data_IF_649552445240
#
_entry.id   IF_649552445240
#
_cell.length_a   1.000
_cell.length_b   1.000
_cell.length_c   1.000
_cell.angle_alpha   90.00
_cell.angle_beta   90.00
_cell.angle_gamma   90.00
#
_symmetry.space_group_name_H-M   'P 1'
#
loop_
_entity.id
_entity.type
_entity.pdbx_description
1 polymer ?
#
# COMPACT_ATOMS: atom_id res chain seq x y z
N UNK A 1 39.80 11.33 2.12
CA UNK A 1 39.29 10.10 1.73
C UNK A 1 39.67 9.93 0.01
N UNK A 2 40.05 11.25 -0.67
CA UNK A 2 40.40 10.86 -1.66
C UNK A 2 42.41 10.74 -2.13
N UNK A 3 42.62 11.47 -0.88
CA UNK A 3 44.62 11.20 -0.42
C UNK A 3 44.77 9.74 -0.07
N UNK A 4 43.76 8.77 0.38
CA UNK A 4 44.20 7.68 0.75
C UNK A 4 44.23 6.51 -0.12
N UNK A 5 43.83 6.52 -1.24
CA UNK A 5 43.31 6.25 -2.74
C UNK A 5 44.75 5.56 -3.46
N UNK A 6 45.38 6.80 -3.50
CA UNK A 6 46.60 7.20 -4.21
C UNK A 6 48.40 6.56 -3.59
N UNK A 7 47.78 6.28 -2.48
CA UNK A 7 49.18 6.07 -2.04
C UNK A 7 49.42 4.13 -1.23
N UNK A 8 47.99 3.61 -1.86
CA UNK A 8 48.44 1.78 -1.84
C UNK A 8 48.29 1.34 -0.57
N UNK A 9 47.23 1.92 0.84
CA UNK A 9 47.86 1.92 1.92
C UNK A 9 46.37 0.85 2.63
N UNK A 10 45.57 1.03 1.45
CA UNK A 10 44.46 0.77 1.80
C UNK A 10 44.34 -1.45 1.59
N UNK A 11 44.45 -2.12 1.87
CA UNK A 11 44.31 -3.74 2.39
C UNK A 11 42.78 -4.09 0.88
N UNK A 12 43.58 -5.45 0.60
CA UNK A 12 42.19 -6.21 -0.31
C UNK A 12 41.01 -5.70 0.15
N UNK A 13 39.71 -5.41 -0.60
CA UNK A 13 38.68 -4.95 0.07
C UNK A 13 38.09 -6.43 0.46
N UNK A 14 38.89 -7.64 0.44
CA UNK A 14 38.39 -9.09 0.79
C UNK A 14 38.26 -8.91 2.89
N UNK A 15 39.31 -7.99 3.07
CA UNK A 15 39.97 -8.45 4.62
C UNK A 15 38.95 -7.02 5.20
N UNK A 16 37.89 -6.38 5.07
CA UNK A 16 37.19 -5.03 5.94
C UNK A 16 36.70 -6.01 6.69
N UNK A 17 36.11 -5.70 7.25
CA UNK A 17 35.30 -6.16 8.64
C UNK A 17 33.53 -6.05 8.37
N UNK A 18 32.83 -6.93 8.64
CA UNK A 18 31.51 -7.29 8.35
C UNK A 18 30.73 -6.11 9.32
N UNK A 19 30.58 -4.98 9.05
CA UNK A 19 29.77 -4.55 10.05
C UNK A 19 29.47 -3.38 9.45
N UNK A 20 27.79 -3.88 9.79
CA UNK A 20 27.04 -2.91 9.25
C UNK A 20 26.37 -1.57 10.72
N UNK A 21 26.99 -0.64 9.65
CA UNK A 21 26.96 0.76 11.34
C UNK A 21 25.71 0.81 11.70
N UNK A 22 25.61 0.97 12.99
CA UNK A 22 24.52 1.01 13.48
C UNK A 22 23.84 2.39 13.45
N UNK A 23 22.78 2.42 12.30
CA UNK A 23 22.16 3.54 11.86
C UNK A 23 20.76 3.34 12.31
N UNK A 24 20.56 4.19 13.74
CA UNK A 24 19.76 4.52 14.46
C UNK A 24 19.31 5.51 13.72
N UNK A 25 18.40 5.86 12.61
CA UNK A 25 17.57 6.61 12.87
C UNK A 25 16.24 6.80 13.46
N UNK A 26 16.64 8.29 13.70
CA UNK A 26 15.69 8.91 14.73
C UNK A 26 14.26 8.90 13.29
N UNK A 27 13.25 7.87 14.08
CA UNK A 27 12.14 7.67 13.52
C UNK A 27 10.73 8.85 13.96
N UNK A 28 11.18 10.10 12.65
CA UNK A 28 10.75 11.34 12.89
C UNK A 28 9.35 11.45 12.53
N UNK A 29 8.37 10.32 13.03
CA UNK A 29 6.70 10.12 12.76
C UNK A 29 6.51 11.36 11.53
N UNK A 30 5.58 10.49 10.79
CA UNK A 30 4.77 11.83 9.55
C UNK A 30 3.96 12.75 10.22
N UNK A 31 3.92 13.75 10.41
CA UNK A 31 2.69 14.52 10.87
C UNK A 31 1.21 14.01 10.45
N UNK A 32 0.67 13.63 9.75
CA UNK A 32 -0.81 12.17 9.41
C UNK A 32 -0.50 11.22 10.46
N UNK A 33 0.62 10.98 10.45
CA UNK A 33 0.69 9.61 11.57
C UNK A 33 0.44 10.37 13.05
N UNK A 34 0.77 11.22 13.15
CA UNK A 34 1.21 11.98 14.95
C UNK A 34 -0.79 12.27 14.85
N UNK A 35 -1.45 12.45 13.99
CA UNK A 35 -3.00 12.64 14.04
C UNK A 35 -3.24 11.67 14.80
N UNK A 36 -3.15 10.25 13.66
CA UNK A 36 -4.25 8.76 14.13
C UNK A 36 -3.51 8.24 15.37
N UNK A 37 -1.73 8.51 16.04
CA UNK A 37 -1.81 7.92 17.14
C UNK A 37 -1.40 8.97 18.29
N UNK A 38 -2.00 10.03 18.23
CA UNK A 38 -3.41 10.24 19.39
C UNK A 38 -4.41 10.44 19.17
N UNK A 39 -5.10 9.62 19.07
CA UNK A 39 -6.45 9.32 18.80
C UNK A 39 -6.55 7.70 19.52
N UNK A 40 -7.30 7.70 21.11
CA UNK A 40 -7.36 7.01 21.81
C UNK A 40 -7.68 5.57 20.78
N UNK A 41 -7.10 4.27 21.09
CA UNK A 41 -7.13 3.15 19.89
C UNK A 41 -8.83 2.52 20.42
N UNK A 42 -9.32 3.00 21.48
CA UNK A 42 -10.77 2.63 22.08
C UNK A 42 -11.70 3.46 20.96
N UNK A 43 -11.05 4.80 20.73
CA UNK A 43 -12.18 5.69 20.26
C UNK A 43 -11.82 5.51 18.75
N UNK A 44 -10.45 4.81 18.46
CA UNK A 44 -10.57 4.83 16.75
C UNK A 44 -11.73 3.18 16.28
N UNK A 45 -11.14 2.41 17.63
CA UNK A 45 -11.81 1.21 17.05
C UNK A 45 -13.50 1.44 17.06
N UNK A 46 -14.08 2.18 18.05
CA UNK A 46 -15.82 2.58 18.10
C UNK A 46 -16.03 2.85 17.00
N UNK A 47 -15.16 4.00 16.94
CA UNK A 47 -15.08 4.75 15.00
C UNK A 47 -15.38 3.64 14.34
N UNK A 48 -14.65 2.96 13.61
CA UNK A 48 -14.91 1.92 12.82
C UNK A 48 -15.72 1.03 12.74
N UNK A 49 -16.47 0.44 14.07
CA UNK A 49 -17.25 -0.24 14.37
C UNK A 49 -18.39 0.60 14.20
N UNK A 50 -18.47 1.71 14.37
CA UNK A 50 -19.57 2.57 13.94
C UNK A 50 -19.64 2.68 12.22
N UNK A 51 -18.63 2.95 11.21
CA UNK A 51 -18.34 3.23 10.18
C UNK A 51 -18.82 1.86 9.68
N UNK A 52 -18.57 0.81 10.20
CA UNK A 52 -18.81 -0.68 9.85
C UNK A 52 -20.17 -0.92 9.81
N UNK A 53 -21.22 -0.65 11.25
CA UNK A 53 -22.20 -0.86 11.01
C UNK A 53 -23.39 0.05 10.21
N UNK A 54 -22.94 1.44 10.17
CA UNK A 54 -23.36 2.31 9.33
C UNK A 54 -23.20 1.89 7.60
N UNK A 55 -22.15 0.83 7.60
CA UNK A 55 -22.31 0.34 6.08
C UNK A 55 -22.90 -0.83 5.67
N UNK A 56 -22.91 -1.45 6.78
CA UNK A 56 -23.89 -2.52 6.82
C UNK A 56 -25.26 -2.52 6.83
N UNK A 57 -26.16 -1.29 7.65
CA UNK A 57 -27.18 -0.44 7.55
C UNK A 57 -27.62 0.08 6.14
N UNK A 58 -26.93 0.71 5.29
CA UNK A 58 -26.76 1.37 4.09
C UNK A 58 -26.77 0.16 3.21
N UNK A 59 -26.03 -0.76 3.11
CA UNK A 59 -26.17 -1.69 2.11
C UNK A 59 -27.39 -2.68 2.41
N UNK A 60 -28.08 -3.07 3.63
CA UNK A 60 -29.39 -3.97 4.36
C UNK A 60 -30.69 -3.00 3.70
N UNK A 61 -30.62 -1.42 3.56
CA UNK A 61 -31.22 -0.53 3.08
C UNK A 61 -31.34 -0.97 1.69
N UNK A 62 -30.33 -1.30 0.81
CA UNK A 62 -30.01 -0.74 -0.58
C UNK A 62 -30.85 -2.06 -1.12
N UNK A 63 -30.02 -3.73 -1.15
CA UNK A 63 -30.65 -4.73 -1.62
C UNK A 63 -29.53 -5.87 -0.74
N UNK A 64 -30.47 -7.34 -0.86
CA UNK A 64 -29.62 -8.16 -0.15
C UNK A 64 -28.54 -8.45 -1.14
N UNK A 65 -27.99 -8.55 -2.64
CA UNK A 65 -26.83 -8.47 -3.15
C UNK A 65 -25.86 -7.60 -2.84
N UNK A 66 -25.90 -6.37 -2.01
CA UNK A 66 -25.20 -5.84 -2.03
C UNK A 66 -24.70 -6.19 -0.36
N UNK A 67 -25.82 -6.64 0.84
CA UNK A 67 -25.22 -7.43 2.02
C UNK A 67 -24.16 -8.75 2.16
N UNK A 68 -24.77 -9.31 0.46
CA UNK A 68 -24.14 -10.65 0.54
C UNK A 68 -22.68 -10.00 0.35
N UNK A 69 -22.09 -8.81 -1.01
CA UNK A 69 -21.48 -8.53 -1.28
C UNK A 69 -19.93 -8.35 -0.23
N UNK A 70 -21.17 -7.47 1.23
CA UNK A 70 -20.34 -7.00 2.15
C UNK A 70 -19.48 -8.21 3.47
N UNK A 71 -20.71 -9.40 3.46
CA UNK A 71 -20.44 -10.41 4.01
C UNK A 71 -19.14 -11.06 3.31
N UNK A 72 -19.17 -11.45 2.28
CA UNK A 72 -17.85 -12.30 1.54
C UNK A 72 -16.61 -11.20 1.79
N UNK A 73 -16.74 -9.84 1.70
CA UNK A 73 -16.02 -8.93 2.25
C UNK A 73 -15.23 -9.42 3.31
N UNK A 74 -16.14 -9.24 4.39
CA UNK A 74 -15.87 -9.15 5.78
C UNK A 74 -15.25 -10.93 6.04
N UNK A 75 -15.79 -12.16 5.57
CA UNK A 75 -14.95 -12.80 5.55
C UNK A 75 -13.50 -13.35 5.69
N UNK A 76 -13.35 -12.33 3.61
CA UNK A 76 -12.32 -12.65 3.34
C UNK A 76 -10.83 -11.52 3.78
N UNK A 77 -11.63 -10.32 4.74
CA UNK A 77 -10.79 -9.73 5.88
C UNK A 77 -10.40 -10.48 7.15
N UNK A 78 -11.68 -11.24 7.52
CA UNK A 78 -11.15 -11.94 8.57
C UNK A 78 -9.92 -13.41 8.44
N UNK A 79 -10.29 -13.60 6.91
CA UNK A 79 -8.84 -14.54 6.42
C UNK A 79 -7.82 -14.70 6.21
N UNK A 80 -7.73 -12.80 6.20
CA UNK A 80 -6.06 -12.65 5.85
C UNK A 80 -6.05 -12.17 6.89
N UNK A 81 -6.68 -11.62 7.84
CA UNK A 81 -6.05 -11.56 9.65
C UNK A 81 -5.44 -12.78 9.83
N UNK A 82 -6.26 -14.11 9.55
CA UNK A 82 -5.61 -15.40 10.10
C UNK A 82 -4.57 -15.71 9.52
N UNK A 83 -4.72 -15.64 7.99
CA UNK A 83 -2.91 -15.62 7.13
C UNK A 83 -1.76 -14.78 7.84
N UNK A 84 -2.50 -13.51 8.11
CA UNK A 84 -1.05 -12.73 8.75
C UNK A 84 -0.91 -13.05 10.59
N UNK A 85 -1.50 -13.41 11.09
CA UNK A 85 -1.50 -14.06 12.24
C UNK A 85 -0.69 -15.84 12.48
N UNK A 86 -0.92 -16.25 11.06
CA UNK A 86 0.10 -17.80 10.73
C UNK A 86 1.20 -17.31 10.08
N UNK A 87 1.53 -16.58 9.62
CA UNK A 87 2.75 -16.19 9.52
C UNK A 87 3.46 -15.22 10.10
N UNK A 88 2.55 -14.67 10.60
CA UNK A 88 3.98 -13.86 11.91
C UNK A 88 4.24 -14.41 13.26
N UNK A 89 3.53 -15.79 13.21
CA UNK A 89 3.50 -17.02 14.44
C UNK A 89 5.07 -17.33 14.22
N UNK A 90 5.56 -17.65 12.68
CA UNK A 90 6.42 -18.38 12.14
C UNK A 90 7.94 -17.59 12.62
N UNK A 91 8.90 -18.12 12.93
CA UNK A 91 10.26 -17.83 13.50
C UNK A 91 10.94 -16.97 12.95
N UNK A 92 11.74 -16.29 13.06
CA UNK A 92 12.59 -14.92 12.49
C UNK A 92 14.05 -15.97 12.12
N UNK A 93 13.97 -16.74 12.90
CA UNK A 93 15.82 -17.18 12.90
C UNK A 93 16.83 -16.91 14.02
N UNK A 94 18.21 -16.99 13.45
CA UNK A 94 19.01 -16.96 14.80
C UNK A 94 18.92 -15.01 14.70
N UNK A 95 19.88 -14.75 15.74
CA UNK A 95 20.04 -13.15 16.12
C UNK A 95 20.58 -12.83 14.52
N UNK A 96 21.50 -12.91 14.17
CA UNK A 96 22.18 -12.52 12.88
C UNK A 96 21.06 -11.81 12.00
N UNK A 97 20.08 -12.86 11.94
CA UNK A 97 19.02 -12.67 10.73
C UNK A 97 18.21 -11.65 10.98
N UNK A 98 18.23 -11.90 11.85
CA UNK A 98 17.10 -10.55 12.94
C UNK A 98 17.58 -8.91 12.64
N UNK A 99 19.15 -9.02 12.87
CA UNK A 99 19.85 -7.62 12.98
C UNK A 99 19.17 -6.93 11.54
N UNK A 100 19.80 -8.40 10.49
CA UNK A 100 19.66 -8.15 8.71
C UNK A 100 18.43 -7.32 8.53
N UNK A 101 17.25 -8.51 9.50
CA UNK A 101 15.93 -7.78 8.60
C UNK A 101 15.29 -6.73 9.38
N UNK A 102 16.18 -6.70 10.87
CA UNK A 102 15.99 -4.58 11.05
C UNK A 102 16.27 -3.87 10.30
N UNK A 103 17.42 -3.69 9.82
CA UNK A 103 17.85 -2.73 8.88
C UNK A 103 16.98 -2.46 7.92
N UNK A 104 16.79 -3.86 7.15
CA UNK A 104 15.90 -3.97 6.18
C UNK A 104 14.60 -3.36 6.05
N UNK A 105 13.53 -3.46 7.80
CA UNK A 105 12.77 -3.13 7.83
C UNK A 105 12.24 -1.22 8.06
N UNK A 106 13.32 -1.01 8.40
CA UNK A 106 13.77 0.54 8.91
C UNK A 106 14.16 1.39 7.38
N UNK A 107 14.99 0.57 6.68
CA UNK A 107 14.82 1.87 5.75
C UNK A 107 14.02 0.94 4.60
N UNK A 108 12.45 0.30 4.21
CA UNK A 108 11.92 0.05 4.17
C UNK A 108 10.78 1.33 4.63
N UNK A 109 10.19 1.20 5.90
CA UNK A 109 9.48 1.94 5.87
C UNK A 109 9.74 3.01 6.10
N UNK A 110 11.00 3.76 5.94
CA UNK A 110 11.58 5.15 5.64
C UNK A 110 11.09 5.74 4.19
N UNK A 111 11.28 4.53 3.55
CA UNK A 111 11.17 4.86 1.96
C UNK A 111 9.67 5.10 1.64
N UNK A 112 8.83 4.14 2.21
CA UNK A 112 7.43 4.02 1.94
C UNK A 112 7.03 5.46 2.57
N UNK A 113 7.17 5.76 3.59
CA UNK A 113 6.84 6.83 4.19
C UNK A 113 7.11 8.18 3.41
N UNK A 114 8.25 8.43 2.81
CA UNK A 114 8.57 9.43 1.76
C UNK A 114 7.68 9.22 0.60
N UNK A 115 7.25 7.79 -0.34
CA UNK A 115 6.63 7.84 -1.17
C UNK A 115 5.37 8.06 -1.20
N UNK A 116 4.26 7.47 -0.05
CA UNK A 116 3.04 7.69 0.10
C UNK A 116 2.81 9.00 0.29
N UNK A 117 3.79 9.73 1.42
CA UNK A 117 3.65 11.19 1.78
C UNK A 117 4.06 12.07 0.03
N UNK A 118 4.43 11.63 -0.73
CA UNK A 118 4.69 12.44 -1.67
C UNK A 118 3.37 12.04 -3.26
N UNK A 119 2.96 10.58 -2.78
CA UNK A 119 1.24 10.16 -3.51
C UNK A 119 0.74 11.01 -2.94
N UNK A 120 -0.07 11.26 -1.20
CA UNK A 120 -1.05 11.55 -1.20
C UNK A 120 -0.90 13.47 -1.37
N UNK A 121 0.44 14.08 -1.33
CA UNK A 121 0.46 15.33 -1.93
C UNK A 121 0.00 15.53 -3.48
N UNK A 122 0.51 14.60 -4.55
CA UNK A 122 -0.23 14.52 -5.50
C UNK A 122 -1.70 14.04 -5.79
N UNK A 123 -1.94 13.38 -5.11
CA UNK A 123 -3.68 12.96 -4.47
C UNK A 123 -4.36 14.44 -4.79
N UNK A 124 -3.90 15.06 -3.38
CA UNK A 124 -4.83 16.29 -3.21
C UNK A 124 -5.06 17.38 -3.95
N UNK A 125 -3.53 17.76 -4.93
CA UNK A 125 -3.27 18.60 -6.25
C UNK A 125 -3.81 17.86 -7.05
N UNK A 126 -4.40 16.61 -7.33
CA UNK A 126 -5.27 16.15 -8.72
C UNK A 126 -7.02 16.11 -8.38
N UNK A 127 -6.78 15.59 -7.03
CA UNK A 127 -8.29 16.08 -6.49
C UNK A 127 -8.96 17.73 -6.35
N UNK A 128 -8.14 18.59 -6.43
CA UNK A 128 -8.20 20.06 -6.69
C UNK A 128 -8.57 20.42 -8.12
N UNK A 129 -7.63 19.67 -9.01
CA UNK A 129 -7.64 19.94 -10.49
C UNK A 129 -8.51 19.09 -10.98
N UNK A 130 -9.40 18.19 -10.20
CA UNK A 130 -10.61 17.12 -10.67
C UNK A 130 -11.85 18.43 -10.37
N UNK A 131 -11.90 18.60 -8.83
CA UNK A 131 -12.83 19.67 -8.67
C UNK A 131 -13.26 20.89 -9.99
N UNK A 132 -11.87 21.50 -9.87
CA UNK A 132 -12.01 22.44 -10.67
C UNK A 132 -12.76 22.25 -12.55
N UNK A 133 -12.02 21.17 -13.05
CA UNK A 133 -12.37 21.34 -14.36
C UNK A 133 -13.93 20.72 -14.03
N UNK A 134 -14.59 19.92 -13.11
CA UNK A 134 -15.95 19.99 -12.84
C UNK A 134 -16.96 21.03 -12.21
N UNK A 135 -16.38 22.11 -12.07
CA UNK A 135 -16.97 23.48 -11.99
C UNK A 135 -17.18 24.34 -12.71
N UNK A 136 -15.58 24.35 -13.75
CA UNK A 136 -15.80 25.38 -14.81
C UNK A 136 -16.63 24.72 -16.06
N UNK A 137 -16.64 23.16 -16.27
CA UNK A 137 -16.77 22.64 -17.63
C UNK A 137 -18.44 22.97 -17.86
N UNK A 138 -19.01 23.28 -18.55
CA UNK A 138 -20.20 22.87 -19.58
C UNK A 138 -21.03 21.37 -18.90
N UNK A 139 -22.34 21.95 -18.42
CA UNK A 139 -23.27 20.16 -17.77
C UNK A 139 -23.03 19.41 -19.55
N UNK A 140 -22.68 18.35 -18.50
CA UNK A 140 -23.03 17.13 -19.76
C UNK A 140 -24.34 17.08 -20.04
N UNK A 141 -25.14 16.41 -21.42
CA UNK A 141 -26.79 16.43 -21.25
C UNK A 141 -27.03 15.09 -20.56
N UNK A 142 -25.98 14.20 -20.17
CA UNK A 142 -26.04 13.13 -18.92
C UNK A 142 -26.02 13.62 -17.74
N UNK A 143 -25.63 14.19 -16.94
CA UNK A 143 -25.75 15.04 -15.91
C UNK A 143 -26.89 16.25 -15.95
N UNK A 144 -27.30 16.69 -16.87
CA UNK A 144 -28.87 17.74 -16.89
C UNK A 144 -29.94 16.47 -16.67
N UNK A 145 -29.71 15.34 -17.33
CA UNK A 145 -31.14 14.37 -17.42
C UNK A 145 -30.71 13.68 -16.12
N UNK A 146 -29.58 13.47 -15.15
CA UNK A 146 -30.12 12.88 -13.80
C UNK A 146 -30.30 13.85 -13.20
N UNK A 147 -30.53 15.09 -12.78
CA UNK A 147 -31.03 15.98 -11.98
C UNK A 147 -30.17 16.38 -10.83
N UNK A 148 -28.98 16.18 -11.48
CA UNK A 148 -27.65 16.12 -10.50
C UNK A 148 -26.83 17.96 -10.62
N UNK A 149 -26.93 18.77 -9.65
CA UNK A 149 -26.37 20.19 -9.98
C UNK A 149 -25.29 20.09 -10.37
N UNK A 150 -24.51 20.63 -11.01
CA UNK A 150 -23.00 20.82 -11.26
C UNK A 150 -21.97 20.39 -10.40
N UNK A 151 -22.31 21.39 -9.43
CA UNK A 151 -21.41 21.34 -8.28
C UNK A 151 -21.00 19.82 -7.60
N UNK A 152 -22.69 19.40 -6.95
CA UNK A 152 -22.98 18.30 -6.42
C UNK A 152 -22.32 16.81 -6.90
N UNK A 153 -22.45 16.59 -8.82
CA UNK A 153 -21.56 15.55 -9.10
C UNK A 153 -19.99 15.87 -8.74
N UNK A 154 -19.47 16.94 -8.98
CA UNK A 154 -17.79 17.33 -9.03
C UNK A 154 -17.67 17.05 -7.91
N UNK A 155 -18.21 17.56 -6.14
CA UNK A 155 -18.14 17.09 -5.05
C UNK A 155 -17.96 15.07 -4.86
N UNK A 156 -18.88 15.12 -5.76
CA UNK A 156 -19.32 13.35 -5.70
C UNK A 156 -18.04 12.44 -6.17
N UNK A 157 -17.50 13.00 -7.20
CA UNK A 157 -16.42 12.65 -8.07
C UNK A 157 -14.72 12.33 -7.47
N UNK A 158 -14.98 14.00 -6.81
CA UNK A 158 -13.80 13.68 -5.77
C UNK A 158 -13.88 13.36 -4.86
N UNK A 159 -14.93 12.76 -4.00
CA UNK A 159 -15.31 12.39 -2.96
C UNK A 159 -14.84 10.60 -3.19
N UNK A 160 -15.09 10.17 -4.74
CA UNK A 160 -14.82 8.92 -5.26
C UNK A 160 -13.46 9.14 -5.42
N UNK A 161 -12.76 9.07 -5.69
CA UNK A 161 -11.30 9.67 -5.68
C UNK A 161 -10.43 9.50 -4.86
N UNK A 162 -10.75 10.68 -3.95
CA UNK A 162 -9.81 10.18 -2.67
C UNK A 162 -10.36 8.78 -1.82
N UNK A 163 -11.21 8.46 -1.68
CA UNK A 163 -11.38 7.13 -1.56
C UNK A 163 -10.97 5.83 -2.17
N UNK A 164 -10.56 5.99 -3.36
CA UNK A 164 -10.26 4.86 -3.80
C UNK A 164 -9.10 4.78 -3.69
N UNK A 165 -8.43 6.31 -3.64
CA UNK A 165 -6.88 6.67 -3.45
C UNK A 165 -6.84 5.83 -2.09
N UNK A 166 -7.25 6.95 -1.12
CA UNK A 166 -7.20 6.03 0.45
C UNK A 166 -7.49 4.64 0.54
N UNK A 167 -7.83 3.66 -0.08
CA UNK A 167 -8.54 2.08 -0.15
C UNK A 167 -6.97 1.47 -0.95
N UNK A 168 -6.46 2.35 -1.86
CA UNK A 168 -5.49 1.49 -3.01
C UNK A 168 -4.39 1.60 -1.67
N UNK A 169 -3.98 2.56 -1.24
CA UNK A 169 -3.03 3.26 -0.34
C UNK A 169 -2.76 2.29 0.60
N UNK A 170 -4.10 1.99 1.85
CA UNK A 170 -4.11 1.63 2.86
C UNK A 170 -3.70 0.13 2.83
N UNK A 171 -4.21 -0.51 1.26
CA UNK A 171 -4.04 -2.26 0.92
C UNK A 171 -2.17 -2.56 0.57
N UNK A 172 -2.28 -1.11 -0.06
CA UNK A 172 -0.43 -1.36 -0.85
C UNK A 172 0.55 -1.49 0.87
N UNK A 173 0.64 -0.08 1.52
CA UNK A 173 0.59 -0.29 3.07
C UNK A 173 0.61 -1.45 3.99
N UNK A 174 -0.52 -1.92 3.81
CA UNK A 174 -0.85 -3.37 4.66
C UNK A 174 0.29 -4.65 3.98
N UNK A 175 -0.01 -4.44 2.63
CA UNK A 175 0.91 -5.48 1.83
C UNK A 175 2.27 -5.61 1.99
N UNK A 176 2.65 -4.41 2.12
CA UNK A 176 4.37 -4.15 1.98
C UNK A 176 4.59 -4.25 3.43
N UNK A 177 3.79 -4.17 4.67
CA UNK A 177 4.34 -4.02 6.18
C UNK A 177 4.50 -5.64 6.58
N UNK A 178 3.01 -6.28 5.82
CA UNK A 178 3.43 -8.13 6.26
C UNK A 178 4.62 -8.46 5.17
N UNK A 179 4.88 -8.25 3.83
CA UNK A 179 6.17 -8.68 3.03
C UNK A 179 7.58 -8.56 3.71
N UNK A 180 7.87 -7.40 4.21
CA UNK A 180 8.99 -7.30 4.57
C UNK A 180 8.69 -7.81 6.06
N UNK A 181 7.97 -8.19 7.03
CA UNK A 181 8.61 -9.20 7.96
C UNK A 181 8.43 -10.63 7.34
N UNK A 182 7.47 -10.81 6.39
CA UNK A 182 7.47 -12.30 6.06
C UNK A 182 8.75 -12.89 5.59
N UNK A 183 9.20 -12.31 4.90
CA UNK A 183 10.61 -12.25 4.47
C UNK A 183 11.71 -12.82 5.20
N UNK A 184 12.21 -12.50 6.40
CA UNK A 184 12.69 -13.40 7.45
C UNK A 184 12.80 -14.50 7.86
N UNK A 185 11.15 -14.63 7.49
CA UNK A 185 10.31 -15.74 8.23
C UNK A 185 11.13 -17.09 6.86
N UNK A 186 10.50 -16.49 5.95
CA UNK A 186 10.77 -17.41 4.90
C UNK A 186 12.66 -17.22 4.34
N UNK A 187 13.22 -16.78 5.17
CA UNK A 187 14.88 -17.24 4.92
C UNK A 187 15.26 -17.97 6.08
N UNK A 188 14.40 -17.83 7.30
CA UNK A 188 14.61 -19.04 8.05
C UNK A 188 14.04 -20.50 7.97
N UNK A 189 12.96 -20.60 7.13
CA UNK A 189 11.93 -21.45 6.55
C UNK A 189 13.08 -22.34 5.74
N UNK A 190 13.84 -21.78 4.98
CA UNK A 190 14.26 -22.16 3.59
C UNK A 190 15.59 -23.15 4.54
N UNK A 191 16.12 -22.73 5.49
CA UNK A 191 17.22 -23.83 6.49
C UNK A 191 16.41 -24.89 6.87
N UNK A 192 15.11 -24.86 7.05
CA UNK A 192 14.70 -26.28 7.02
C UNK A 192 13.99 -26.78 6.48
N UNK A 193 13.65 -26.54 5.47
CA UNK A 193 12.70 -26.91 4.28
C UNK A 193 12.00 -25.93 3.25
N UNK A 194 12.29 -26.34 2.06
CA UNK A 194 12.17 -25.56 0.55
C UNK A 194 10.74 -25.33 0.45
N UNK A 195 9.97 -26.57 1.54
CA UNK A 195 8.13 -26.56 1.25
C UNK A 195 7.72 -25.65 2.33
N UNK A 196 8.52 -25.33 3.50
CA UNK A 196 7.76 -24.40 4.55
C UNK A 196 7.92 -23.14 3.66
N UNK A 197 9.56 -22.71 3.35
CA UNK A 197 9.65 -21.56 2.92
C UNK A 197 8.24 -21.30 1.55
N UNK A 198 8.25 -22.04 0.66
CA UNK A 198 7.29 -21.93 -0.18
C UNK A 198 6.29 -21.50 0.42
N UNK A 199 5.65 -21.94 1.33
CA UNK A 199 4.38 -22.11 2.23
C UNK A 199 4.07 -20.86 2.63
N UNK A 200 4.93 -20.21 3.35
CA UNK A 200 5.09 -19.30 4.27
C UNK A 200 5.09 -18.13 2.84
N UNK A 201 5.88 -17.87 2.13
CA UNK A 201 6.08 -16.91 1.02
C UNK A 201 4.54 -16.73 0.21
N UNK A 202 3.91 -17.74 -0.19
CA UNK A 202 2.62 -18.08 -0.94
C UNK A 202 1.49 -17.40 -0.14
N UNK A 203 1.10 -17.81 1.24
CA UNK A 203 0.83 -17.14 2.16
C UNK A 203 0.76 -15.61 2.70
N UNK A 204 1.88 -15.50 2.52
CA UNK A 204 2.08 -13.95 2.88
C UNK A 204 1.41 -12.82 1.58
N UNK A 205 2.37 -13.51 -0.01
CA UNK A 205 1.15 -12.98 -1.23
C UNK A 205 0.10 -12.87 -1.28
N UNK A 206 -0.33 -14.56 -0.95
CA UNK A 206 -2.25 -14.16 -0.63
C UNK A 206 -2.26 -13.29 -0.11
N UNK A 207 -2.04 -13.20 1.06
CA UNK A 207 -2.64 -12.36 2.49
C UNK A 207 -2.91 -10.73 1.34
N UNK A 208 -1.88 -10.73 1.07
CA UNK A 208 -1.42 -8.89 0.22
C UNK A 208 -2.60 -8.84 -0.79
N UNK A 209 -2.41 -10.04 -1.80
CA UNK A 209 -4.08 -10.15 -2.86
C UNK A 209 -5.23 -9.96 -2.49
N UNK A 210 -5.66 -10.51 -1.28
CA UNK A 210 -7.15 -10.62 -0.54
C UNK A 210 -7.38 -9.10 0.11
N UNK A 211 -6.20 -8.28 0.41
CA UNK A 211 -6.45 -7.27 0.87
C UNK A 211 -6.87 -6.33 0.29
N UNK A 212 -5.98 -6.31 -1.03
CA UNK A 212 -6.44 -5.19 -2.23
C UNK A 212 -7.63 -5.73 -2.90
N UNK A 213 -7.77 -6.78 -3.00
CA UNK A 213 -9.28 -7.71 -3.89
C UNK A 213 -10.15 -6.93 -2.62
N UNK A 214 -10.09 -6.99 -1.29
CA UNK A 214 -10.71 -6.99 -0.31
C UNK A 214 -11.39 -5.38 -0.32
N UNK A 215 -10.55 -4.49 -0.33
CA UNK A 215 -10.56 -3.12 -0.27
C UNK A 215 -11.05 -2.43 -1.17
N UNK A 216 -10.58 -2.99 -3.05
CA UNK A 216 -11.26 -2.66 -4.25
C UNK A 216 -12.84 -2.78 -3.85
N UNK A 217 -13.27 -4.03 -3.64
CA UNK A 217 -14.56 -4.47 -3.84
C UNK A 217 -15.46 -4.02 -2.83
N UNK A 218 -15.11 -3.62 -1.64
CA UNK A 218 -15.19 -3.25 -0.36
C UNK A 218 -16.05 -1.17 -0.38
N UNK A 219 -14.88 -0.74 -1.12
CA UNK A 219 -14.59 0.76 -1.79
C UNK A 219 -15.86 1.06 -2.48
N UNK A 220 -16.19 -0.16 -3.14
CA UNK A 220 -16.89 0.26 -4.29
C UNK A 220 -18.31 0.31 -4.22
N UNK A 221 -18.29 -0.97 -3.59
CA UNK A 221 -19.95 -1.71 -3.22
C UNK A 221 -20.32 -0.38 -1.45
N UNK A 222 -19.20 -0.43 -1.04
CA UNK A 222 -19.78 1.27 -0.33
C UNK A 222 -19.71 3.06 -0.83
N UNK A 223 -19.46 3.03 -1.61
CA UNK A 223 -19.83 3.83 -2.70
C UNK A 223 -20.95 3.85 -3.54
N UNK A 224 -21.28 2.22 -4.00
CA UNK A 224 -22.55 2.21 -4.50
C UNK A 224 -23.79 2.51 -3.48
N UNK A 225 -23.15 2.06 -2.19
CA UNK A 225 -24.69 1.87 -1.50
C UNK A 225 -25.44 3.40 -0.82
N UNK A 226 -23.83 3.64 -0.75
CA UNK A 226 -24.06 5.52 -0.57
C UNK A 226 -24.65 6.17 -1.45
N UNK A 227 -24.83 6.11 -2.59
CA UNK A 227 -24.87 6.96 -3.55
C UNK A 227 -26.31 6.55 -3.74
N UNK A 228 -26.64 5.21 -3.90
CA UNK A 228 -28.02 4.66 -4.22
C UNK A 228 -29.04 5.15 -3.01
N UNK A 229 -29.07 4.97 -2.02
CA UNK A 229 -29.40 6.09 -0.23
C UNK A 229 -29.47 7.40 -0.65
N UNK A 230 -28.23 7.93 -1.07
CA UNK A 230 -28.14 9.64 -0.68
C UNK A 230 -29.14 10.09 -1.71
N UNK A 231 -28.86 9.68 -3.27
CA UNK A 231 -29.46 10.14 -4.29
C UNK A 231 -31.19 9.83 -4.33
N UNK A 232 -31.41 8.42 -3.43
CA UNK A 232 -32.88 8.35 -3.63
C UNK A 232 -32.78 7.51 -5.18
N UNK A 233 -31.98 6.52 -5.65
CA UNK A 233 -32.28 6.26 -7.24
C UNK A 233 -33.34 5.18 -7.14
N UNK A 234 -34.66 5.24 -8.17
CA UNK A 234 -35.92 4.67 -7.89
C UNK A 234 -37.21 5.60 -7.26
N UNK A 235 -36.60 6.41 -6.66
CA UNK A 235 -38.07 7.51 -6.58
C UNK A 235 -38.44 7.97 -7.56
N UNK A 236 -39.70 8.35 -8.27
CA UNK A 236 -40.43 8.84 -9.05
C UNK A 236 -39.55 10.55 -8.85
N UNK A 237 -38.82 10.66 -10.25
CA UNK A 237 -37.83 11.83 -10.01
C UNK A 237 -36.21 11.83 -10.01
N UNK A 238 -35.55 10.89 -9.37
CA UNK A 238 -34.23 10.58 -9.34
C UNK A 238 -33.60 9.97 -10.20
N UNK A 239 -32.40 10.01 -10.40
CA UNK A 239 -31.29 9.20 -11.18
C UNK A 239 -31.36 7.75 -11.54
N UNK A 240 -30.93 7.75 -13.30
CA UNK A 240 -31.38 5.86 -13.18
C UNK A 240 -30.10 5.61 -12.57
N UNK A 241 -30.68 4.53 -12.26
CA UNK A 241 -29.25 3.20 -12.02
C UNK A 241 -28.13 3.41 -13.10
N UNK A 242 -28.23 3.39 -14.69
CA UNK A 242 -27.48 3.24 -15.27
C UNK A 242 -26.54 4.15 -14.62
N UNK A 243 -26.50 5.45 -14.57
CA UNK A 243 -26.07 6.68 -14.00
C UNK A 243 -24.97 6.63 -13.38
N UNK A 244 -25.44 5.60 -12.18
CA UNK A 244 -24.91 5.58 -10.80
C UNK A 244 -23.07 4.94 -11.43
N UNK A 245 -22.90 4.26 -12.49
CA UNK A 245 -21.42 3.34 -12.45
C UNK A 245 -20.67 4.50 -13.01
N UNK A 246 -20.74 5.81 -13.82
CA UNK A 246 -20.23 6.68 -14.28
C UNK A 246 -19.56 7.81 -13.06
N UNK A 247 -20.46 7.89 -11.69
CA UNK A 247 -19.89 8.20 -10.69
C UNK A 247 -18.60 7.58 -10.16
N UNK A 248 -18.66 6.30 -9.94
CA UNK A 248 -17.63 5.07 -9.55
C UNK A 248 -16.77 5.16 -10.55
N UNK A 249 -16.88 5.72 -11.29
CA UNK A 249 -15.33 5.83 -12.24
C UNK A 249 -14.17 6.76 -11.38
N UNK A 250 -14.74 8.09 -10.95
CA UNK A 250 -14.04 8.53 -10.02
C UNK A 250 -12.70 7.75 -8.49
N UNK A 251 -13.90 6.67 -8.30
CA UNK A 251 -13.01 5.30 -7.05
C UNK A 251 -11.87 4.99 -7.64
N UNK A 252 -12.21 4.11 -8.89
CA UNK A 252 -10.73 3.42 -10.81
C UNK A 252 -10.25 4.56 -10.43
N UNK A 253 -9.96 5.81 -10.65
CA UNK A 253 -9.11 6.65 -11.89
C UNK A 253 -8.26 6.85 -10.11
N UNK A 254 -9.04 7.02 -9.01
CA UNK A 254 -7.92 7.76 -7.78
C UNK A 254 -7.24 6.21 -6.97
N UNK A 255 -8.00 4.76 -7.46
CA UNK A 255 -6.94 3.71 -6.82
C UNK A 255 -5.84 3.21 -8.24
N UNK A 256 -6.20 3.99 -9.03
CA UNK A 256 -4.87 3.51 -10.29
C UNK A 256 -4.03 4.29 -10.19
N UNK A 257 -4.32 5.97 -9.68
CA UNK A 257 -3.35 6.95 -9.62
C UNK A 257 -2.79 6.23 -8.81
N UNK A 258 -3.16 6.46 -7.13
CA UNK A 258 -2.01 5.98 -6.52
C UNK A 258 -1.02 4.66 -6.72
N UNK A 259 -2.10 3.29 -6.96
CA UNK A 259 -1.30 1.96 -7.49
C UNK A 259 0.26 2.48 -8.58
N UNK A 260 -0.19 3.96 -9.64
CA UNK A 260 0.77 3.59 -10.30
C UNK A 260 1.71 4.58 -10.17
N UNK A 261 2.01 5.65 -9.32
CA UNK A 261 3.17 5.93 -8.63
C UNK A 261 3.69 5.34 -7.08
N UNK A 262 2.77 4.26 -7.04
CA UNK A 262 3.37 3.57 -6.25
C UNK A 262 4.43 2.18 -6.72
N UNK A 263 3.58 1.79 -8.10
CA UNK A 263 5.02 1.02 -8.97
C UNK A 263 6.02 1.23 -9.80
N UNK A 264 5.30 2.78 -9.99
CA UNK A 264 6.67 3.45 -10.78
C UNK A 264 7.66 3.89 -9.70
N UNK A 265 7.72 4.10 -8.69
CA UNK A 265 8.32 4.97 -7.25
C UNK A 265 9.00 3.48 -7.00
N UNK A 266 8.20 2.59 -6.80
CA UNK A 266 9.11 1.30 -5.76
C UNK A 266 9.98 0.84 -7.46
N UNK A 267 9.89 0.64 -8.61
CA UNK A 267 10.26 0.00 -9.66
C UNK A 267 11.39 0.62 -9.91
N UNK A 268 11.92 2.04 -9.94
CA UNK A 268 12.85 3.07 -9.82
C UNK A 268 13.63 2.61 -8.96
N UNK A 269 13.74 2.60 -7.60
CA UNK A 269 14.10 2.55 -6.59
C UNK A 269 14.91 0.83 -6.90
N UNK A 270 14.32 0.19 -6.80
CA UNK A 270 14.77 -1.27 -6.81
C UNK A 270 15.95 -1.47 -7.96
N UNK A 271 15.13 -1.12 -9.20
CA UNK A 271 16.13 -1.32 -10.46
C UNK A 271 17.53 -0.28 -10.29
N UNK A 272 17.59 0.70 -9.70
CA UNK A 272 18.77 1.54 -9.60
C UNK A 272 19.44 0.74 -8.19
N UNK A 273 19.34 0.36 -7.62
CA UNK A 273 20.02 -0.57 -6.56
C UNK A 273 20.09 -1.76 -7.05
N UNK A 274 19.46 -2.31 -7.58
CA UNK A 274 19.85 -3.69 -7.94
C UNK A 274 21.28 -3.91 -9.39
N UNK A 275 21.07 -2.70 -10.34
CA UNK A 275 21.63 -2.60 -11.32
C UNK A 275 23.19 -2.07 -10.69
N UNK A 276 22.93 -1.17 -9.55
CA UNK A 276 24.46 -0.40 -8.67
C UNK A 276 24.98 -1.67 -7.90
N UNK A 277 24.82 -2.78 -7.48
CA UNK A 277 24.79 -3.55 -6.31
C UNK A 277 25.37 -4.99 -7.27
N UNK A 278 24.57 -5.21 -8.42
CA UNK A 278 25.06 -5.94 -9.40
C UNK A 278 26.31 -5.77 -10.25
N UNK A 279 26.45 -4.41 -11.00
CA UNK A 279 27.70 -3.96 -11.56
C UNK A 279 29.17 -3.24 -10.20
N UNK A 280 28.57 -2.98 -9.22
CA UNK A 280 29.77 -2.79 -8.78
C UNK A 280 30.66 -3.60 -8.24
N UNK A 281 29.25 -4.83 -7.29
CA UNK A 281 29.71 -6.06 -6.27
C UNK A 281 30.68 -7.44 -7.79
N UNK A 282 29.81 -8.00 -8.81
CA UNK A 282 30.26 -8.79 -9.57
C UNK A 282 30.61 -8.76 -10.51
N UNK A 283 30.42 -7.52 -11.31
CA UNK A 283 31.23 -6.72 -12.55
C UNK A 283 32.78 -6.38 -12.12
N UNK A 284 32.91 -5.57 -10.78
CA UNK A 284 33.85 -4.80 -10.96
C UNK A 284 34.93 -5.41 -9.62
N UNK A 285 34.94 -6.02 -8.40
CA UNK A 285 34.93 -6.18 -7.37
C UNK A 285 34.80 -7.75 -7.40
N UNK A 286 34.41 -8.89 -8.61
CA UNK A 286 33.91 -9.89 -8.39
C UNK A 286 33.69 -10.85 -6.72
N UNK A 287 33.07 -10.08 -6.51
CA UNK A 287 32.13 -10.50 -5.10
C UNK A 287 30.98 -11.00 -5.46
N UNK A 288 30.35 -12.09 -4.80
CA UNK A 288 29.11 -12.55 -4.91
C UNK A 288 28.43 -11.51 -4.59
N UNK A 289 26.80 -12.47 -5.37
CA UNK A 289 25.43 -11.91 -5.18
C UNK A 289 25.30 -11.77 -3.60
N UNK A 290 24.80 -10.18 -3.31
CA UNK A 290 23.89 -10.12 -2.28
C UNK A 290 25.14 -10.34 -0.97
N UNK A 291 26.69 -9.75 -1.51
CA UNK A 291 27.71 -9.97 -0.21
C UNK A 291 27.41 -8.66 0.76
N UNK A 292 27.59 -9.07 2.17
CA UNK A 292 27.12 -8.14 2.88
C UNK A 292 28.41 -7.38 3.60
N UNK A 293 29.48 -7.29 2.30
CA UNK A 293 30.86 -6.35 2.25
C UNK A 293 30.19 -5.00 0.88
N UNK A 294 28.87 -5.28 0.06
CA UNK A 294 28.72 -4.37 -0.54
C UNK A 294 27.55 -3.49 -0.45
N UNK A 295 27.48 -2.29 0.19
CA UNK A 295 26.69 -1.43 0.83
C UNK A 295 25.32 -1.45 0.11
N UNK A 296 25.55 -1.58 -1.30
CA UNK A 296 23.94 -1.69 -2.34
C UNK A 296 23.14 -2.58 -1.94
N UNK A 297 23.49 -3.87 -0.99
CA UNK A 297 23.05 -4.86 -0.96
C UNK A 297 21.84 -4.61 -0.13
N UNK A 298 21.79 -3.97 1.01
CA UNK A 298 20.61 -3.37 1.99
C UNK A 298 19.50 -2.64 1.36
N UNK A 299 19.95 -1.90 -0.26
CA UNK A 299 18.91 -1.26 -0.86
C UNK A 299 18.52 -1.64 -1.33
N UNK A 300 18.85 -3.12 -2.40
CA UNK A 300 18.42 -3.79 -3.10
C UNK A 300 17.35 -4.43 -2.53
N UNK A 301 17.37 -5.31 -1.59
CA UNK A 301 16.78 -6.61 -0.56
C UNK A 301 15.66 -4.81 0.42
N UNK A 302 15.51 -3.73 0.21
CA UNK A 302 14.96 -3.16 1.03
C UNK A 302 13.47 -2.79 0.00
N UNK A 303 13.42 -2.54 -1.49
CA UNK A 303 12.04 -2.87 -2.49
C UNK A 303 12.45 -3.52 -3.40
N UNK A 304 13.00 -5.11 -3.12
CA UNK A 304 12.32 -6.08 -4.20
C UNK A 304 10.73 -6.64 -3.88
N UNK A 305 10.01 -5.88 -2.78
CA UNK A 305 8.45 -6.03 -2.35
C UNK A 305 7.36 -5.40 -3.39
N UNK A 306 7.78 -5.26 -4.62
CA UNK A 306 6.93 -4.32 -5.23
C UNK A 306 6.81 -4.51 -6.98
N UNK A 307 7.66 -5.55 -7.15
CA UNK A 307 7.97 -5.66 -8.85
C UNK A 307 7.22 -6.43 -9.61
N UNK A 308 6.19 -7.37 -8.51
CA UNK A 308 5.40 -8.19 -9.18
C UNK A 308 4.24 -7.94 -8.71
#
# INVERSE_FOLDING_TARGET
>A
MDDDVENGLVGSYQDRPRTFPNMRSKSQVPLMLRIFTRIDVRILFALLLFLFGAAIYIGASTSPIVLFVFSICVVSFFFSIYLMKWVLAKDEGPPEMVQISEAIRDGAEGFFRTQYGTISKMAIILALVILSIYLFRSSTPQQESSGLGRSASAYVTVAAFLLGALCSGFAGYIGMWVSVRANVRVSSAARRSAREALQIAVRAGGLSAIVVVGMAVIGVTFLYATFYVWLGVGSHGSMKVTDLPLLLVGYGFGASFVALFAQLGGGIYTKAADVGADLVGKVEQGIPEDDPRNPAVIADLLLQYRVH
#
